data_IF_570553518745
#
_entry.id   IF_570553518745
#
_cell.length_a   1.000
_cell.length_b   1.000
_cell.length_c   1.000
_cell.angle_alpha   90.00
_cell.angle_beta   90.00
_cell.angle_gamma   90.00
#
_symmetry.space_group_name_H-M   'P 1'
#
loop_
_entity.id
_entity.type
_entity.pdbx_description
1 polymer ?
#
# COMPACT_ATOMS: atom_id res chain seq x y z
N UNK A 1 3.93 -8.84 7.62
CA UNK A 1 4.08 -8.40 6.20
C UNK A 1 5.26 -8.80 5.83
N UNK A 2 6.23 -10.17 6.19
CA UNK A 2 6.88 -10.69 5.53
C UNK A 2 6.54 -10.95 3.84
N UNK A 3 7.68 -10.72 2.81
CA UNK A 3 7.12 -10.42 1.48
C UNK A 3 6.19 -9.95 0.95
N UNK A 4 5.81 -9.08 1.38
CA UNK A 4 4.84 -7.67 0.95
C UNK A 4 5.62 -6.78 0.73
N UNK A 5 6.21 -5.97 -0.58
CA UNK A 5 7.04 -5.03 -0.91
C UNK A 5 6.48 -3.68 0.21
N UNK A 6 6.93 -3.33 1.29
CA UNK A 6 6.41 -1.16 1.19
C UNK A 6 6.54 -0.13 0.37
N UNK A 7 5.21 -0.15 -0.47
CA UNK A 7 5.55 1.12 -1.26
C UNK A 7 4.70 2.66 -0.82
N UNK A 8 5.61 3.51 -1.28
CA UNK A 8 5.94 4.72 -0.22
C UNK A 8 4.10 5.27 -1.05
N UNK A 9 3.36 5.61 -0.14
CA UNK A 9 2.11 6.05 -0.12
C UNK A 9 0.66 5.02 -0.30
N UNK A 10 1.32 3.95 -0.01
CA UNK A 10 0.26 2.87 -0.04
C UNK A 10 0.38 1.62 -1.59
N UNK A 11 -0.01 0.44 -1.35
CA UNK A 11 -0.30 -0.15 -2.46
C UNK A 11 -1.87 -0.22 -3.65
N UNK A 12 -1.78 0.51 -4.88
CA UNK A 12 -2.89 0.51 -5.40
C UNK A 12 -3.39 -0.71 -5.69
N UNK A 13 -2.84 -1.84 -5.95
CA UNK A 13 -3.44 -3.00 -6.00
C UNK A 13 -4.22 -3.72 -4.97
N UNK A 14 -3.96 -3.61 -3.62
CA UNK A 14 -4.43 -4.13 -2.54
C UNK A 14 -5.45 -2.81 -2.24
N UNK A 15 -5.41 -1.32 -2.26
CA UNK A 15 -6.38 -0.55 -2.28
C UNK A 15 -7.67 -1.03 -3.09
N UNK A 16 -7.25 -1.46 -4.18
CA UNK A 16 -8.22 -1.24 -5.08
C UNK A 16 -9.49 -2.47 -4.60
N UNK A 17 -8.10 -3.81 -3.86
CA UNK A 17 -9.11 -5.14 -4.18
C UNK A 17 -9.63 -5.03 -2.24
N UNK A 18 -9.30 -4.30 -1.29
CA UNK A 18 -9.85 -3.85 -0.23
C UNK A 18 -11.23 -3.10 -0.79
N UNK A 19 -11.58 -2.20 -1.67
CA UNK A 19 -12.70 -1.56 -2.16
C UNK A 19 -13.53 -1.96 -3.07
N UNK A 20 -13.22 -2.96 -3.69
CA UNK A 20 -13.92 -4.17 -3.88
C UNK A 20 -14.34 -5.06 -3.16
N UNK A 21 -13.91 -5.63 -2.18
CA UNK A 21 -14.33 -6.46 -0.95
C UNK A 21 -15.26 -5.55 -0.42
N UNK A 22 -15.32 -4.08 -0.31
CA UNK A 22 -16.38 -3.70 0.47
C UNK A 22 -17.68 -3.60 -0.17
N UNK A 23 -17.20 -3.30 -2.16
CA UNK A 23 -18.45 -3.11 -2.42
C UNK A 23 -19.15 -4.83 -2.45
N UNK A 24 -18.74 -5.52 -2.52
CA UNK A 24 -18.93 -6.99 -2.53
C UNK A 24 -20.25 -7.21 -1.22
N UNK A 25 -19.14 -6.96 -0.15
CA UNK A 25 -19.80 -6.69 1.08
C UNK A 25 -21.23 -6.26 1.17
N UNK A 26 -21.36 -5.03 0.67
CA UNK A 26 -22.70 -4.25 0.44
C UNK A 26 -23.59 -4.57 -0.54
N UNK A 27 -23.25 -5.90 -1.55
CA UNK A 27 -24.01 -6.53 -2.48
C UNK A 27 -24.12 -5.69 -3.62
N UNK A 28 -23.19 -4.96 -3.76
CA UNK A 28 -22.93 -3.89 -5.26
C UNK A 28 -22.07 -4.93 -6.12
N UNK A 29 -21.67 -5.21 -7.12
CA UNK A 29 -21.02 -5.59 -8.57
C UNK A 29 -20.63 -4.17 -9.20
N UNK A 30 -19.83 -3.54 -9.04
CA UNK A 30 -19.35 -2.56 -9.52
C UNK A 30 -18.60 -2.77 -11.00
N UNK A 31 -19.38 -1.62 -11.99
CA UNK A 31 -19.30 -2.07 -13.63
C UNK A 31 -17.90 -2.06 -13.82
N UNK A 32 -16.84 -2.21 -15.12
CA UNK A 32 -15.87 -2.35 -15.44
C UNK A 32 -15.19 -0.93 -15.59
N UNK A 33 -16.39 0.21 -15.33
CA UNK A 33 -16.12 1.68 -15.86
C UNK A 33 -15.61 2.12 -14.63
N UNK A 34 -16.23 1.92 -13.43
CA UNK A 34 -16.33 2.34 -12.36
C UNK A 34 -14.69 1.64 -11.43
N UNK A 35 -14.54 -0.17 -11.96
CA UNK A 35 -13.43 -0.08 -11.26
C UNK A 35 -12.21 0.61 -12.16
N UNK A 36 -12.21 0.98 -13.12
CA UNK A 36 -11.34 1.93 -13.93
C UNK A 36 -11.33 3.10 -13.46
N UNK A 37 -12.36 3.79 -13.22
CA UNK A 37 -12.47 5.09 -12.66
C UNK A 37 -11.84 4.98 -11.12
N UNK A 38 -12.55 4.13 -10.33
CA UNK A 38 -11.73 3.83 -8.67
C UNK A 38 -10.26 3.80 -8.76
N UNK A 39 -10.02 3.23 -9.85
CA UNK A 39 -8.49 2.72 -9.62
C UNK A 39 -7.23 3.64 -10.23
N UNK A 40 -7.84 4.81 -11.03
CA UNK A 40 -6.91 6.16 -11.70
C UNK A 40 -7.50 7.05 -10.12
N UNK A 41 -8.35 6.85 -9.45
CA UNK A 41 -8.54 7.61 -8.16
C UNK A 41 -7.21 7.41 -7.48
N UNK A 42 -7.36 6.12 -6.98
CA UNK A 42 -6.39 5.11 -6.45
C UNK A 42 -5.13 5.84 -6.41
N UNK A 43 -4.61 6.06 -7.67
CA UNK A 43 -3.49 5.71 -8.50
C UNK A 43 -3.10 7.49 -8.03
N UNK A 44 -3.66 8.31 -8.45
CA UNK A 44 -3.67 9.84 -8.05
C UNK A 44 -3.17 9.78 -6.82
N UNK A 45 -4.30 9.65 -5.70
CA UNK A 45 -4.07 9.62 -4.33
C UNK A 45 -2.81 9.24 -3.39
N UNK A 46 -2.44 7.71 -4.26
CA UNK A 46 -1.44 7.44 -3.71
C UNK A 46 0.15 8.10 -3.98
N UNK A 47 0.12 8.77 -5.20
CA UNK A 47 0.87 9.29 -6.18
C UNK A 47 0.87 10.61 -5.03
N UNK A 48 0.00 11.10 -4.58
CA UNK A 48 0.39 12.74 -3.95
C UNK A 48 0.56 11.86 -2.72
N UNK A 49 0.24 11.10 -2.23
CA UNK A 49 0.74 10.99 -0.98
C UNK A 49 2.39 10.05 -0.81
N UNK A 50 2.52 9.26 -2.09
CA UNK A 50 4.15 9.37 -2.11
C UNK A 50 5.09 10.52 -2.08
N UNK A 51 4.48 11.54 -3.20
CA UNK A 51 5.47 12.94 -2.98
C UNK A 51 5.42 13.14 -1.47
N UNK A 52 4.46 13.55 -0.65
CA UNK A 52 4.47 13.60 0.67
C UNK A 52 5.43 12.66 1.48
N UNK A 53 5.80 11.44 1.19
CA UNK A 53 6.14 10.43 2.24
C UNK A 53 7.64 10.58 1.65
N UNK A 54 7.75 10.96 0.49
CA UNK A 54 9.46 11.34 -0.30
C UNK A 54 10.32 12.50 0.11
N UNK A 55 8.60 13.71 0.35
CA UNK A 55 9.50 14.85 1.10
C UNK A 55 10.08 14.94 2.52
N UNK A 56 9.40 14.20 3.40
CA UNK A 56 9.53 13.95 4.61
C UNK A 56 10.69 12.85 5.12
N UNK A 57 11.26 12.25 3.78
CA UNK A 57 12.69 11.19 4.10
C UNK A 57 12.13 10.14 3.80
N UNK A 58 11.30 9.44 3.26
CA UNK A 58 10.91 7.93 2.75
C UNK A 58 10.49 7.03 3.95
N UNK A 59 10.70 5.53 3.56
CA UNK A 59 10.81 5.31 4.96
C UNK A 59 12.13 5.13 5.99
N UNK A 60 11.72 5.00 6.79
CA UNK A 60 12.56 5.11 8.44
C UNK A 60 11.95 3.84 9.13
N UNK A 61 13.20 2.75 8.89
CA UNK A 61 13.42 1.95 9.49
C UNK A 61 13.77 1.61 10.86
N UNK A 62 12.91 1.36 12.33
CA UNK A 62 13.77 1.38 13.76
C UNK A 62 13.86 -0.25 13.89
N UNK A 63 14.93 -0.54 14.04
CA UNK A 63 14.57 -2.20 15.13
C UNK A 63 14.79 -1.59 16.76
N UNK A 64 13.91 -2.17 17.45
CA UNK A 64 13.69 -2.22 19.01
C UNK A 64 15.02 -3.20 19.65
N UNK A 65 14.97 -4.24 19.15
CA UNK A 65 16.26 -4.71 19.04
C UNK A 65 17.14 -5.74 18.27
N UNK A 66 18.00 -6.50 18.49
CA UNK A 66 19.00 -7.35 17.74
C UNK A 66 18.40 -8.66 17.42
N UNK A 67 18.54 -9.26 16.05
CA UNK A 67 18.32 -10.62 16.52
C UNK A 67 19.75 -11.83 16.02
N UNK A 68 19.20 -13.14 16.33
CA UNK A 68 21.00 -14.02 16.81
C UNK A 68 20.92 -13.74 15.79
N UNK A 69 20.63 -13.25 14.23
CA UNK A 69 21.67 -13.12 12.86
C UNK A 69 21.66 -11.66 12.30
N UNK A 70 22.45 -11.36 12.25
CA UNK A 70 22.76 -10.04 11.55
C UNK A 70 22.39 -10.09 9.95
N UNK A 71 21.83 -11.10 9.30
CA UNK A 71 21.49 -11.01 8.59
C UNK A 71 19.74 -10.87 8.35
N UNK A 72 19.20 -11.36 9.35
CA UNK A 72 17.85 -10.77 9.93
C UNK A 72 17.40 -9.61 10.19
N UNK A 73 18.52 -8.98 10.82
CA UNK A 73 18.34 -7.09 11.15
C UNK A 73 18.82 -6.81 9.74
N UNK A 74 19.71 -6.95 8.69
CA UNK A 74 19.45 -6.59 7.44
C UNK A 74 18.17 -6.65 6.29
N UNK A 75 17.51 -7.41 6.70
CA UNK A 75 16.44 -7.45 6.07
C UNK A 75 15.21 -6.40 6.62
N UNK A 76 15.59 -6.37 7.81
CA UNK A 76 14.13 -5.04 8.74
C UNK A 76 14.59 -4.37 8.44
#
# INVERSE_FOLDING_TARGET
>A
GRGTDIQLGGNPDMLLEGWLAEQADKGNEPTPEEIAAMRKEIASEVGKKKQTAIEAGGLYVVGTERHESRRIDNQL
#
